data_IF_857209362204
#
_entry.id   IF_857209362204
#
_cell.length_a   1.000
_cell.length_b   1.000
_cell.length_c   1.000
_cell.angle_alpha   90.00
_cell.angle_beta   90.00
_cell.angle_gamma   90.00
#
_symmetry.space_group_name_H-M   'P 1'
#
loop_
_entity.id
_entity.type
_entity.pdbx_description
1 polymer ?
#
# COMPACT_ATOMS: atom_id res chain seq x y z
N UNK A 1 23.07 79.55 1.54
CA UNK A 1 23.48 79.05 1.01
C UNK A 1 23.96 77.05 1.63
N UNK A 2 22.61 76.36 2.41
CA UNK A 2 22.56 75.38 3.45
C UNK A 2 22.36 74.33 2.20
N UNK A 3 23.39 73.72 2.37
CA UNK A 3 22.74 72.36 1.64
C UNK A 3 22.20 71.10 2.67
N UNK A 4 20.91 70.81 2.44
CA UNK A 4 20.06 69.60 3.24
C UNK A 4 20.69 68.30 2.55
N UNK A 5 21.46 67.64 3.91
CA UNK A 5 22.04 66.04 3.57
C UNK A 5 20.73 65.26 3.90
N UNK A 6 20.40 64.46 2.76
CA UNK A 6 19.09 63.16 3.60
C UNK A 6 20.02 62.28 4.15
N UNK A 7 19.66 61.54 4.91
CA UNK A 7 20.07 60.14 5.42
C UNK A 7 19.77 58.98 4.68
N UNK A 8 20.75 58.13 3.88
CA UNK A 8 20.59 56.91 3.57
C UNK A 8 20.08 55.97 4.43
N UNK A 9 19.79 55.94 5.70
CA UNK A 9 19.29 54.45 6.52
C UNK A 9 18.15 54.12 6.58
N UNK A 10 17.20 54.29 5.72
CA UNK A 10 15.67 53.61 5.90
C UNK A 10 15.49 52.64 5.27
N UNK A 11 16.09 52.18 3.78
CA UNK A 11 16.11 51.65 2.82
C UNK A 11 16.63 50.30 3.05
N UNK A 12 17.49 49.61 3.93
CA UNK A 12 18.00 48.62 4.03
C UNK A 12 17.07 47.61 4.60
N UNK A 13 16.61 48.11 5.81
CA UNK A 13 15.83 47.46 6.88
C UNK A 13 14.67 46.85 6.52
N UNK A 14 13.94 47.44 5.46
CA UNK A 14 12.54 46.91 4.67
C UNK A 14 12.77 45.45 3.43
N UNK A 15 13.83 46.03 3.36
CA UNK A 15 14.30 44.37 2.52
C UNK A 15 14.99 43.19 3.15
N UNK A 16 15.20 43.15 4.15
CA UNK A 16 15.86 41.79 5.16
C UNK A 16 14.32 41.35 5.82
N UNK A 17 13.17 42.40 6.04
CA UNK A 17 11.83 41.49 6.58
C UNK A 17 11.14 40.84 6.01
N UNK A 18 11.35 41.46 4.42
CA UNK A 18 10.85 40.73 3.20
C UNK A 18 10.86 39.34 2.64
N UNK A 19 12.73 39.03 2.88
CA UNK A 19 13.27 37.85 2.56
C UNK A 19 13.12 36.87 3.42
N UNK A 20 12.92 37.27 4.84
CA UNK A 20 12.82 36.16 5.87
C UNK A 20 11.07 35.93 6.20
N UNK A 21 10.40 36.97 5.72
CA UNK A 21 8.93 36.07 5.42
C UNK A 21 8.50 35.42 4.16
N UNK A 22 9.25 35.09 2.85
CA UNK A 22 9.02 34.38 2.08
C UNK A 22 9.78 33.14 2.33
N UNK A 23 11.25 33.45 3.07
CA UNK A 23 11.46 32.11 3.90
C UNK A 23 10.78 31.36 4.57
N UNK A 24 9.71 32.00 5.70
CA UNK A 24 8.91 30.78 6.83
C UNK A 24 7.80 30.76 5.84
N UNK A 25 7.29 30.86 4.49
CA UNK A 25 6.55 30.59 3.61
C UNK A 25 6.85 28.91 3.12
N UNK A 26 8.00 28.89 2.60
CA UNK A 26 8.16 27.77 1.94
C UNK A 26 8.38 26.32 3.00
N UNK A 27 8.39 26.44 4.38
CA UNK A 27 8.40 25.21 5.45
C UNK A 27 6.75 24.99 5.76
N UNK A 28 5.67 25.00 5.34
CA UNK A 28 4.93 24.69 5.00
C UNK A 28 4.11 23.45 4.33
N UNK A 29 5.44 22.77 3.87
CA UNK A 29 4.63 21.79 2.91
C UNK A 29 4.01 20.57 4.36
N UNK A 30 2.28 20.60 3.56
CA UNK A 30 1.54 19.94 4.46
C UNK A 30 2.26 18.42 4.47
N UNK A 31 2.75 17.34 5.17
CA UNK A 31 2.90 15.97 4.70
C UNK A 31 1.34 15.62 4.76
N UNK A 32 0.99 15.40 3.34
CA UNK A 32 -0.31 14.39 3.33
C UNK A 32 -0.09 13.24 3.71
N UNK A 33 -1.39 13.02 4.67
CA UNK A 33 -0.93 11.69 5.07
C UNK A 33 -1.62 11.06 3.56
N UNK A 34 -0.59 9.53 3.76
CA UNK A 34 -1.52 8.88 2.58
C UNK A 34 -2.85 8.45 2.64
N UNK A 35 -3.45 9.10 1.99
CA UNK A 35 -5.14 8.70 2.05
C UNK A 35 -5.33 7.98 1.04
N UNK A 36 -5.99 6.88 1.81
CA UNK A 36 -6.28 5.32 0.84
C UNK A 36 -7.94 6.44 -0.29
N UNK A 37 -7.37 6.48 -1.17
CA UNK A 37 -8.59 7.05 -2.19
C UNK A 37 -9.14 6.58 -2.59
N UNK A 38 -9.18 4.80 -2.34
CA UNK A 38 -10.56 3.88 -3.07
C UNK A 38 -10.65 2.85 -2.03
N UNK A 39 -11.04 3.57 -0.51
CA UNK A 39 -10.96 3.09 0.39
C UNK A 39 -12.26 2.05 0.17
N UNK A 40 -13.69 2.90 -0.40
CA UNK A 40 -14.83 1.98 -1.12
C UNK A 40 -15.06 1.56 -2.38
N UNK A 41 -13.63 1.10 -2.75
CA UNK A 41 -14.43 1.31 -4.02
C UNK A 41 -13.24 -0.32 -4.23
N UNK A 42 -14.22 -1.12 -5.22
CA UNK A 42 -13.35 -2.35 -5.69
C UNK A 42 -13.40 -2.80 -7.03
N UNK A 43 -12.32 -3.25 -7.84
CA UNK A 43 -12.33 -4.08 -9.11
C UNK A 43 -12.24 -5.28 -8.98
N UNK A 44 -13.07 -6.24 -9.89
CA UNK A 44 -13.21 -7.49 -9.95
C UNK A 44 -13.31 -7.62 -11.49
N UNK A 45 -12.73 -8.73 -11.67
CA UNK A 45 -12.50 -9.46 -13.06
C UNK A 45 -14.19 -9.99 -13.56
N UNK A 46 -14.54 -9.85 -14.56
CA UNK A 46 -15.99 -9.82 -15.00
C UNK A 46 -15.54 -10.99 -16.02
N UNK A 47 -16.16 -11.73 -15.99
CA UNK A 47 -16.50 -12.93 -17.32
C UNK A 47 -17.92 -12.27 -18.33
N UNK A 48 -18.64 -11.63 -17.78
CA UNK A 48 -19.79 -11.44 -18.61
C UNK A 48 -20.31 -9.89 -17.76
N UNK A 49 -21.81 -9.01 -18.59
CA UNK A 49 -22.07 -8.31 -18.19
C UNK A 49 -23.66 -8.88 -17.93
N UNK A 50 -23.77 -9.92 -17.54
CA UNK A 50 -25.60 -10.55 -16.74
C UNK A 50 -25.52 -10.19 -15.83
N UNK A 51 -26.72 -10.02 -14.96
CA UNK A 51 -27.50 -9.78 -13.56
C UNK A 51 -26.66 -10.78 -12.66
N UNK A 52 -26.76 -11.93 -13.24
CA UNK A 52 -26.24 -12.96 -12.51
C UNK A 52 -24.65 -13.01 -11.74
N UNK A 53 -24.02 -12.61 -13.20
CA UNK A 53 -22.31 -12.46 -12.80
C UNK A 53 -22.18 -11.17 -12.44
N UNK A 54 -23.13 -10.46 -12.42
CA UNK A 54 -22.74 -8.29 -11.84
C UNK A 54 -22.88 -9.22 -10.12
N UNK A 55 -23.82 -9.53 -9.45
CA UNK A 55 -24.48 -10.31 -8.37
C UNK A 55 -23.28 -11.03 -7.48
N UNK A 56 -22.18 -11.82 -8.36
CA UNK A 56 -21.39 -12.26 -7.86
C UNK A 56 -20.10 -11.46 -7.91
N UNK A 57 -20.33 -10.87 -8.99
CA UNK A 57 -18.67 -9.71 -8.97
C UNK A 57 -18.82 -8.55 -7.73
N UNK A 58 -20.10 -8.36 -7.63
CA UNK A 58 -20.55 -7.28 -6.48
C UNK A 58 -20.27 -8.35 -4.90
N UNK A 59 -20.32 -8.88 -4.61
CA UNK A 59 -20.65 -10.23 -3.98
C UNK A 59 -18.86 -10.47 -3.27
N UNK A 60 -17.75 -10.18 -4.49
CA UNK A 60 -16.31 -10.27 -4.15
C UNK A 60 -16.10 -9.10 -3.51
N UNK A 61 -16.78 -7.80 -4.77
CA UNK A 61 -16.00 -6.41 -4.52
C UNK A 61 -16.52 -6.36 -3.16
N UNK A 62 -18.12 -6.25 -2.77
CA UNK A 62 -18.13 -6.21 -1.36
C UNK A 62 -17.26 -6.79 -0.31
N UNK A 63 -16.98 -7.89 -0.43
CA UNK A 63 -15.62 -8.44 0.48
C UNK A 63 -14.97 -8.10 0.29
N UNK A 64 -14.19 -7.55 -0.32
CA UNK A 64 -13.00 -6.91 -0.81
C UNK A 64 -12.89 -5.67 0.25
N UNK A 65 -13.88 -5.27 -0.07
CA UNK A 65 -14.41 -3.37 0.59
C UNK A 65 -14.16 -3.74 1.95
N UNK A 66 -15.05 -4.80 2.74
CA UNK A 66 -15.26 -5.05 4.16
C UNK A 66 -13.97 -5.76 4.75
N UNK A 67 -13.38 -6.51 4.00
CA UNK A 67 -12.11 -6.76 3.96
C UNK A 67 -11.05 -5.10 4.84
N UNK A 68 -10.84 -4.83 3.89
CA UNK A 68 -10.10 -3.75 3.66
C UNK A 68 -10.38 -2.43 4.60
N UNK A 69 -11.82 -2.66 4.89
CA UNK A 69 -12.19 -1.31 6.10
C UNK A 69 -12.30 -1.83 7.52
N UNK A 70 -12.71 -3.11 7.85
CA UNK A 70 -11.86 -3.86 8.52
C UNK A 70 -10.66 -4.03 9.11
N UNK A 71 -9.60 -4.35 8.15
CA UNK A 71 -8.63 -5.17 8.41
C UNK A 71 -8.31 -6.38 8.61
N UNK A 72 -9.55 -7.15 8.70
CA UNK A 72 -9.46 -8.07 9.21
C UNK A 72 -10.00 -9.29 8.02
N UNK A 73 -9.41 -10.53 8.30
CA UNK A 73 -9.29 -11.53 6.99
C UNK A 73 -10.32 -12.44 7.59
N UNK A 74 -11.05 -12.46 8.63
CA UNK A 74 -11.54 -13.52 8.85
C UNK A 74 -13.35 -13.56 9.31
N UNK A 75 -13.52 -11.99 8.19
CA UNK A 75 -14.67 -11.31 8.11
C UNK A 75 -15.82 -12.63 7.92
N UNK A 76 -15.66 -13.17 6.98
CA UNK A 76 -16.35 -14.19 6.26
C UNK A 76 -16.60 -15.45 6.97
N UNK A 77 -16.43 -15.58 7.88
CA UNK A 77 -16.65 -16.39 9.34
C UNK A 77 -17.96 -16.09 9.85
N UNK A 78 -18.41 -14.39 9.76
CA UNK A 78 -19.40 -13.80 10.58
C UNK A 78 -20.73 -13.80 9.94
N UNK A 79 -21.72 -14.27 10.63
CA UNK A 79 -23.13 -14.42 9.29
C UNK A 79 -23.62 -12.99 9.11
N UNK A 80 -23.31 -11.98 10.24
CA UNK A 80 -23.79 -10.61 9.22
C UNK A 80 -23.23 -10.56 7.69
N UNK A 81 -22.00 -10.52 7.85
CA UNK A 81 -21.06 -10.74 7.01
C UNK A 81 -21.94 -11.52 5.45
N UNK A 82 -21.64 -12.85 5.71
CA UNK A 82 -21.87 -13.86 5.17
C UNK A 82 -24.00 -13.40 4.34
N UNK A 83 -25.04 -13.00 5.11
CA UNK A 83 -25.68 -12.17 4.49
C UNK A 83 -25.85 -11.19 3.90
N UNK A 84 -25.09 -10.34 3.93
CA UNK A 84 -24.72 -9.11 3.30
C UNK A 84 -23.77 -9.52 1.85
N UNK A 85 -23.41 -10.70 1.68
CA UNK A 85 -23.08 -10.82 0.74
C UNK A 85 -23.75 -11.57 -0.78
N UNK A 86 -24.67 -11.94 0.28
CA UNK A 86 -25.89 -12.60 -0.54
C UNK A 86 -26.98 -11.35 -2.06
N UNK A 87 -26.94 -10.26 -1.09
CA UNK A 87 -27.07 -8.96 -1.30
C UNK A 87 -26.74 -7.94 -1.72
N UNK A 88 -25.33 -8.09 -2.28
CA UNK A 88 -24.33 -6.99 -2.88
C UNK A 88 -25.15 -5.83 -2.88
N UNK A 89 -25.85 -5.96 -3.96
CA UNK A 89 -26.93 -5.05 -4.81
C UNK A 89 -27.47 -3.63 -3.60
N UNK A 90 -27.45 -3.81 -2.57
CA UNK A 90 -27.65 -3.20 -1.52
C UNK A 90 -27.27 -2.02 -0.86
N UNK A 91 -25.65 -2.35 -1.14
CA UNK A 91 -24.39 -1.55 -0.15
C UNK A 91 -23.86 -0.67 -1.87
N UNK A 92 -23.94 -1.09 -2.74
CA UNK A 92 -23.17 0.03 -3.80
C UNK A 92 -24.00 0.92 -4.65
N UNK A 93 -23.52 2.13 -4.94
CA UNK A 93 -24.35 3.33 -5.31
C UNK A 93 -24.17 3.34 -6.43
N UNK A 94 -22.75 2.66 -7.31
CA UNK A 94 -22.28 2.92 -8.56
C UNK A 94 -21.27 1.63 -9.07
N UNK A 95 -21.88 1.51 -10.54
CA UNK A 95 -20.82 0.44 -11.09
C UNK A 95 -20.33 0.72 -12.27
N UNK A 96 -19.21 0.03 -12.94
CA UNK A 96 -19.09 0.43 -14.17
C UNK A 96 -18.20 -0.68 -15.01
N UNK A 97 -18.16 -1.22 -16.42
CA UNK A 97 -17.64 -1.95 -17.04
C UNK A 97 -16.22 -1.18 -17.91
N UNK A 98 -14.78 -1.80 -17.33
CA UNK A 98 -13.74 -1.74 -18.53
C UNK A 98 -13.16 -2.29 -19.13
N UNK A 99 -12.90 -2.15 -20.04
CA UNK A 99 -11.73 -3.38 -20.56
C UNK A 99 -10.31 -3.78 -19.93
N UNK A 100 -10.36 -4.79 -19.93
CA UNK A 100 -8.77 -5.16 -19.43
C UNK A 100 -7.83 -4.82 -20.98
N UNK A 101 -7.02 -3.79 -21.03
CA UNK A 101 -5.97 -3.87 -22.30
C UNK A 101 -4.88 -4.81 -21.62
N UNK A 102 -4.94 -5.67 -22.21
CA UNK A 102 -3.49 -6.94 -22.17
C UNK A 102 -2.07 -5.86 -21.91
N UNK A 103 -1.66 -5.95 -20.79
CA UNK A 103 -0.54 -5.38 -20.31
C UNK A 103 0.67 -6.31 -21.37
N UNK A 104 1.16 -5.16 -21.77
CA UNK A 104 2.38 -5.82 -22.98
C UNK A 104 3.49 -6.89 -21.89
N UNK A 105 2.91 -7.40 -21.02
CA UNK A 105 3.65 -8.69 -20.57
C UNK A 105 3.43 -10.15 -21.13
N UNK A 106 2.05 -10.62 -21.88
CA UNK A 106 1.72 -11.50 -22.64
C UNK A 106 3.06 -10.85 -24.02
N UNK A 107 4.19 -11.34 -23.80
CA UNK A 107 5.14 -12.03 -25.00
C UNK A 107 4.07 -12.59 -26.24
N UNK A 108 3.84 -12.20 -27.32
CA UNK A 108 3.24 -11.99 -28.12
C UNK A 108 3.17 -13.20 -28.93
N UNK A 109 2.60 -14.64 -28.55
CA UNK A 109 3.07 -15.64 -29.20
C UNK A 109 3.15 -16.14 -30.37
N UNK A 110 4.29 -15.64 -31.05
CA UNK A 110 4.32 -15.54 -32.08
C UNK A 110 3.42 -17.04 -33.29
N UNK A 111 2.74 -16.52 -34.20
CA UNK A 111 1.81 -17.34 -34.75
C UNK A 111 2.99 -18.30 -35.19
N UNK A 112 2.55 -19.55 -34.82
CA UNK A 112 3.32 -20.88 -35.21
C UNK A 112 2.69 -21.68 -36.44
N UNK A 113 3.42 -21.47 -37.51
CA UNK A 113 2.68 -21.91 -38.54
C UNK A 113 2.20 -23.53 -38.70
N UNK A 114 1.13 -24.18 -38.70
CA UNK A 114 0.27 -25.38 -38.67
C UNK A 114 -0.59 -25.69 -37.24
N UNK A 115 -0.96 -24.72 -36.34
CA UNK A 115 -1.74 -24.45 -35.25
C UNK A 115 -3.07 -24.19 -35.75
N UNK A 116 -3.96 -24.61 -35.64
CA UNK A 116 -5.71 -23.87 -35.78
C UNK A 116 -5.58 -22.51 -34.85
N UNK A 117 -5.84 -21.41 -34.67
CA UNK A 117 -5.83 -20.17 -33.78
C UNK A 117 -6.31 -20.36 -32.79
N UNK A 118 -6.00 -20.63 -31.33
CA UNK A 118 -6.47 -20.65 -29.98
C UNK A 118 -7.73 -19.68 -30.06
N UNK A 119 -8.95 -20.38 -29.48
CA UNK A 119 -10.40 -19.42 -29.49
C UNK A 119 -9.89 -18.03 -29.15
N UNK A 120 -10.38 -17.07 -29.79
CA UNK A 120 -10.17 -16.01 -29.04
C UNK A 120 -11.15 -15.75 -27.39
N UNK A 121 -10.16 -15.20 -26.55
CA UNK A 121 -10.20 -15.09 -25.41
C UNK A 121 -11.25 -13.96 -25.36
N UNK A 122 -12.42 -14.52 -24.59
CA UNK A 122 -13.11 -13.22 -24.37
C UNK A 122 -12.50 -12.46 -23.91
N UNK A 123 -12.22 -11.24 -24.21
CA UNK A 123 -12.23 -9.75 -23.67
C UNK A 123 -12.61 -9.65 -22.26
N UNK A 124 -11.41 -9.79 -21.37
CA UNK A 124 -11.80 -9.91 -20.08
C UNK A 124 -11.75 -8.44 -19.57
N UNK A 125 -13.05 -8.36 -18.79
CA UNK A 125 -13.48 -7.14 -18.45
C UNK A 125 -13.26 -7.21 -16.87
N UNK A 126 -13.06 -5.67 -16.37
CA UNK A 126 -12.93 -5.70 -15.17
C UNK A 126 -14.40 -4.74 -14.56
N UNK A 127 -15.16 -5.13 -13.80
CA UNK A 127 -16.41 -4.57 -12.95
C UNK A 127 -16.04 -3.36 -12.03
N UNK A 128 -15.81 -2.22 -12.21
CA UNK A 128 -15.61 -1.11 -10.97
C UNK A 128 -16.88 -1.03 -10.07
N UNK A 129 -16.34 -1.69 -8.70
CA UNK A 129 -18.03 -0.92 -8.12
C UNK A 129 -17.47 -0.15 -7.00
N UNK A 130 -18.40 1.04 -6.62
CA UNK A 130 -18.36 2.15 -5.40
C UNK A 130 -19.40 1.81 -4.88
N UNK A 131 -18.75 1.19 -2.88
CA UNK A 131 -19.72 1.32 -2.51
C UNK A 131 -20.04 2.39 -1.40
N UNK A 132 -21.90 2.39 -1.00
CA UNK A 132 -21.62 3.36 -0.05
C UNK A 132 -21.27 3.38 1.50
N UNK A 133 -20.29 4.34 1.84
CA UNK A 133 -19.33 4.48 3.05
C UNK A 133 -20.65 4.12 4.15
N UNK A 134 -21.39 4.68 4.31
CA UNK A 134 -22.54 4.57 5.44
C UNK A 134 -22.94 3.06 5.50
N UNK A 135 -23.25 2.37 4.37
CA UNK A 135 -23.79 1.11 4.53
C UNK A 135 -22.66 0.29 4.81
N UNK A 136 -21.43 0.66 4.27
CA UNK A 136 -20.26 -0.52 5.01
C UNK A 136 -19.93 -0.49 5.95
N UNK A 137 -19.68 0.80 7.03
CA UNK A 137 -19.81 1.00 8.29
C UNK A 137 -21.19 0.42 9.45
N UNK A 138 -22.21 0.33 8.72
CA UNK A 138 -23.46 -0.37 9.68
C UNK A 138 -23.06 -1.63 9.59
N UNK A 139 -22.60 -2.40 8.36
CA UNK A 139 -22.96 -3.49 8.35
C UNK A 139 -21.57 -3.94 8.84
N UNK A 140 -20.40 -3.06 9.57
CA UNK A 140 -19.44 -3.75 10.15
C UNK A 140 -19.37 -3.58 11.76
N UNK A 141 -20.32 -2.31 12.02
CA UNK A 141 -20.98 -2.33 13.61
C UNK A 141 -22.12 -3.21 14.05
N UNK A 142 -22.99 -3.87 12.80
CA UNK A 142 -24.03 -5.11 13.37
C UNK A 142 -23.40 -6.05 13.47
N UNK A 143 -21.88 -6.48 12.92
CA UNK A 143 -20.88 -7.78 12.98
C UNK A 143 -20.36 -7.60 13.73
N UNK A 144 -20.44 -6.30 15.05
CA UNK A 144 -19.42 -6.22 16.09
C UNK A 144 -17.84 -6.21 15.38
N UNK A 145 -17.66 -5.70 14.63
CA UNK A 145 -16.63 -5.63 13.76
C UNK A 145 -15.95 -3.99 13.72
N UNK A 146 -14.47 -3.87 13.72
CA UNK A 146 -13.70 -2.41 13.33
C UNK A 146 -14.28 -1.69 12.63
N UNK A 147 -14.27 -0.38 12.48
CA UNK A 147 -13.85 0.48 11.37
C UNK A 147 -13.39 1.13 11.14
N UNK A 148 -12.12 0.82 10.22
CA UNK A 148 -11.03 1.39 10.28
C UNK A 148 -10.78 2.73 8.83
N UNK A 149 -10.99 4.04 9.60
CA UNK A 149 -11.23 4.85 8.55
C UNK A 149 -9.81 5.08 7.51
N UNK A 150 -10.35 5.91 6.94
CA UNK A 150 -9.16 7.10 5.79
C UNK A 150 -7.89 7.00 6.48
N UNK A 151 -7.88 7.68 7.35
CA UNK A 151 -6.43 8.26 7.94
C UNK A 151 -6.15 7.04 8.81
N UNK A 152 -4.80 6.45 8.11
CA UNK A 152 -4.17 4.92 8.79
C UNK A 152 -2.57 5.59 8.63
N UNK A 153 -2.18 5.30 9.35
CA UNK A 153 -0.59 5.60 10.01
C UNK A 153 -0.10 4.62 8.55
N UNK A 154 1.16 5.44 7.99
CA UNK A 154 1.94 5.35 6.81
C UNK A 154 2.79 4.45 7.39
N UNK A 155 3.33 3.11 7.07
CA UNK A 155 4.28 2.03 7.09
C UNK A 155 5.69 2.30 6.18
N UNK A 156 6.73 2.63 6.41
CA UNK A 156 7.78 2.68 5.74
C UNK A 156 8.17 1.80 6.12
N UNK A 157 8.61 0.68 5.20
CA UNK A 157 9.06 -0.74 5.04
C UNK A 157 11.01 -0.64 4.55
N UNK A 158 11.94 -1.29 5.23
CA UNK A 158 13.12 -1.58 4.74
C UNK A 158 13.19 -2.83 4.87
N UNK A 159 13.43 -3.41 3.56
CA UNK A 159 13.06 -4.95 3.85
C UNK A 159 14.33 -6.01 2.76
N UNK A 160 14.78 -6.78 2.97
CA UNK A 160 15.56 -7.45 2.50
C UNK A 160 15.46 -8.91 2.19
N UNK A 161 15.67 -9.32 1.19
CA UNK A 161 15.12 -11.03 1.28
C UNK A 161 16.78 -11.75 1.07
N UNK A 162 16.77 -13.15 1.24
CA UNK A 162 17.28 -14.12 0.99
C UNK A 162 16.64 -14.95 -0.01
N UNK A 163 17.42 -15.20 -1.06
CA UNK A 163 16.93 -16.58 -1.92
C UNK A 163 17.67 -16.88 -2.60
N UNK A 164 16.97 -18.14 -3.57
CA UNK A 164 18.47 -18.52 -4.82
C UNK A 164 19.34 -17.34 -5.02
N UNK A 165 18.73 -16.33 -5.61
CA UNK A 165 19.68 -15.64 -6.37
C UNK A 165 20.74 -14.63 -5.30
N UNK A 166 20.36 -14.86 -4.04
CA UNK A 166 21.43 -14.52 -3.07
C UNK A 166 20.16 -13.07 -2.31
N UNK A 167 21.01 -12.36 -1.23
CA UNK A 167 20.15 -11.35 -0.85
C UNK A 167 20.39 -9.88 -1.16
N UNK A 168 18.64 -9.78 -1.02
CA UNK A 168 18.30 -8.53 -2.12
C UNK A 168 17.99 -7.74 -1.25
N UNK A 169 17.72 -6.26 -1.70
CA UNK A 169 17.09 -5.35 -1.16
C UNK A 169 16.17 -5.29 -1.39
N UNK A 170 14.84 -4.70 -1.08
CA UNK A 170 13.21 -4.32 -1.66
C UNK A 170 13.01 -2.50 -1.32
N UNK A 171 12.87 -2.52 -2.43
CA UNK A 171 12.46 -0.47 -2.63
C UNK A 171 11.87 -0.47 -3.97
N UNK A 172 11.09 0.88 -3.86
CA UNK A 172 10.65 1.00 -5.50
C UNK A 172 11.56 1.39 -6.72
N UNK A 173 12.86 1.27 -6.97
CA UNK A 173 13.96 0.91 -7.60
C UNK A 173 14.01 -0.01 -7.95
N UNK A 174 13.67 -1.35 -7.32
CA UNK A 174 13.98 -2.59 -7.41
C UNK A 174 12.87 -3.22 -7.29
N UNK A 175 11.69 -3.65 -8.26
CA UNK A 175 10.41 -4.58 -7.72
C UNK A 175 10.64 -5.97 -8.27
N UNK A 176 10.87 -6.40 -6.48
CA UNK A 176 10.62 -7.64 -6.79
C UNK A 176 9.56 -8.53 -7.07
N UNK A 177 9.03 -9.52 -7.21
CA UNK A 177 7.56 -10.38 -6.84
C UNK A 177 7.25 -10.52 -5.69
N UNK A 178 8.02 -10.38 -4.32
CA UNK A 178 7.43 -9.73 -3.08
C UNK A 178 7.38 -8.82 -2.83
N UNK A 179 8.07 -7.66 -3.22
CA UNK A 179 7.25 -6.19 -3.13
C UNK A 179 5.98 -6.14 -4.04
N UNK A 180 5.69 -6.59 -4.83
CA UNK A 180 4.54 -6.80 -5.47
C UNK A 180 3.58 -7.44 -5.03
N UNK A 181 3.53 -8.75 -4.46
CA UNK A 181 2.65 -9.42 -3.38
C UNK A 181 2.08 -8.60 -2.36
N UNK A 182 3.30 -8.21 -1.53
CA UNK A 182 3.36 -7.39 -0.45
C UNK A 182 2.36 -6.46 -0.56
N UNK A 183 2.62 -5.71 -1.49
CA UNK A 183 1.81 -4.18 -2.06
C UNK A 183 0.26 -4.60 -1.92
N UNK A 184 0.05 -5.74 -2.81
CA UNK A 184 -1.25 -6.26 -3.16
C UNK A 184 -2.17 -6.51 -1.61
N UNK A 185 -1.21 -7.21 -1.14
CA UNK A 185 -1.79 -7.96 0.16
C UNK A 185 -2.23 -6.78 1.17
N UNK A 186 -0.99 -5.50 0.91
CA UNK A 186 -1.19 -4.83 1.86
C UNK A 186 -2.33 -3.59 1.48
N UNK A 187 -2.72 -3.45 0.19
CA UNK A 187 -3.61 -2.41 -0.43
C UNK A 187 -5.10 -3.13 -0.42
N UNK A 188 -5.24 -5.01 -0.18
CA UNK A 188 -6.16 -5.58 0.09
C UNK A 188 -6.51 -5.51 1.50
N UNK A 189 -5.57 -5.20 2.47
CA UNK A 189 -6.21 -4.83 3.82
C UNK A 189 -6.35 -3.88 4.23
N UNK A 190 -5.79 -2.30 3.40
CA UNK A 190 -5.59 -0.78 3.28
C UNK A 190 -4.75 -0.44 3.86
N UNK A 191 -3.84 -1.43 4.28
CA UNK A 191 -2.47 -0.66 4.90
C UNK A 191 -1.67 0.13 4.12
N UNK A 192 -1.42 1.48 4.20
CA UNK A 192 -0.54 1.87 3.60
C UNK A 192 1.06 1.71 3.54
N UNK A 193 1.11 1.02 3.14
CA UNK A 193 2.91 0.67 2.99
C UNK A 193 3.47 1.38 2.01
N UNK A 194 4.50 1.81 2.39
CA UNK A 194 5.75 2.59 1.81
C UNK A 194 6.99 2.15 1.24
N UNK A 195 7.65 1.63 0.50
CA UNK A 195 9.13 1.58 0.25
C UNK A 195 9.53 2.82 0.00
N UNK A 196 11.03 2.38 0.39
CA UNK A 196 11.67 3.33 0.35
C UNK A 196 12.69 3.37 -1.44
N UNK A 197 12.70 4.83 -1.79
CA UNK A 197 13.23 5.11 -3.42
C UNK A 197 14.56 4.29 -3.25
N UNK A 198 15.30 3.63 -2.74
CA UNK A 198 16.60 2.92 -2.65
C UNK A 198 17.84 4.17 -3.49
N UNK A 199 17.62 4.85 -3.85
CA UNK A 199 18.17 5.88 -4.54
C UNK A 199 19.56 6.12 -3.16
N UNK A 200 20.49 7.13 -3.83
CA UNK A 200 21.64 7.20 -3.36
C UNK A 200 21.61 7.68 -2.12
N UNK A 201 21.08 7.91 -1.74
CA UNK A 201 20.63 9.04 -0.36
C UNK A 201 19.89 7.42 0.41
N UNK A 202 18.93 6.87 0.48
CA UNK A 202 19.18 5.70 1.13
C UNK A 202 20.09 4.90 1.35
N UNK A 203 20.92 4.37 0.00
CA UNK A 203 21.94 2.80 0.12
C UNK A 203 22.99 4.03 0.88
N UNK A 204 22.94 4.95 1.14
CA UNK A 204 24.29 5.34 1.90
C UNK A 204 24.00 5.62 3.30
N UNK A 205 22.77 5.61 3.52
CA UNK A 205 21.98 5.64 4.62
C UNK A 205 21.97 4.00 5.59
N UNK A 206 21.40 3.60 4.97
CA UNK A 206 21.02 1.73 5.26
C UNK A 206 21.62 1.01 4.01
N UNK A 207 22.09 -0.21 4.68
CA UNK A 207 22.93 -1.78 3.85
C UNK A 207 21.90 -2.96 3.61
N UNK A 208 22.21 -3.40 3.00
CA UNK A 208 21.48 -4.58 3.27
C UNK A 208 21.69 -5.57 4.67
N UNK A 209 23.15 -5.27 4.52
CA UNK A 209 23.52 -5.73 6.25
C UNK A 209 22.97 -4.95 7.40
N UNK A 210 22.73 -3.87 7.23
CA UNK A 210 22.19 -3.29 8.53
C UNK A 210 20.83 -3.23 8.79
N UNK A 211 20.15 -3.81 7.37
CA UNK A 211 18.53 -4.52 7.23
C UNK A 211 18.27 -5.39 8.31
N UNK A 212 19.68 -6.49 7.69
CA UNK A 212 19.88 -8.03 7.98
C UNK A 212 19.89 -8.18 9.50
N UNK A 213 21.11 -7.35 9.98
CA UNK A 213 21.56 -7.27 11.46
C UNK A 213 20.96 -6.06 12.38
N UNK A 214 19.08 -5.63 11.54
CA UNK A 214 18.47 -4.86 12.53
C UNK A 214 19.13 -3.89 13.30
N UNK A 215 20.06 -3.13 12.56
CA UNK A 215 20.82 -1.99 13.16
C UNK A 215 19.21 -0.61 12.97
N UNK A 216 18.35 -0.72 14.01
CA UNK A 216 17.23 -0.23 14.22
C UNK A 216 17.11 1.20 14.46
N UNK A 217 18.53 2.20 15.16
CA UNK A 217 18.65 3.22 15.28
C UNK A 217 18.97 3.89 13.74
N UNK A 218 20.17 3.13 13.19
CA UNK A 218 20.08 3.93 11.85
C UNK A 218 19.36 3.77 10.66
N UNK A 219 18.21 2.74 10.48
CA UNK A 219 17.27 2.90 10.16
C UNK A 219 16.00 3.58 10.18
N UNK A 220 16.04 4.02 11.15
CA UNK A 220 15.20 5.39 12.10
C UNK A 220 15.85 6.87 11.43
N UNK A 221 17.00 6.90 11.78
CA UNK A 221 17.18 7.98 11.50
C UNK A 221 17.35 8.50 9.54
N UNK A 222 17.56 7.20 8.62
CA UNK A 222 17.75 7.46 7.50
C UNK A 222 15.89 7.24 6.83
N UNK A 223 14.71 6.72 8.03
CA UNK A 223 13.36 6.92 7.51
C UNK A 223 13.22 8.43 7.55
N UNK A 224 13.52 9.42 8.66
CA UNK A 224 13.04 10.52 8.55
C UNK A 224 12.54 11.41 7.29
N UNK A 225 13.60 11.10 6.42
CA UNK A 225 13.09 11.79 4.78
C UNK A 225 11.64 11.69 4.75
N UNK A 226 11.26 10.40 5.01
CA UNK A 226 9.58 10.01 4.60
C UNK A 226 8.71 10.15 5.25
N UNK A 227 9.30 10.76 6.58
CA UNK A 227 8.13 11.25 7.96
C UNK A 227 7.28 10.13 7.95
N UNK A 228 7.24 8.58 8.05
CA UNK A 228 6.52 7.82 8.55
C UNK A 228 5.96 7.68 9.43
N UNK A 229 4.49 7.16 9.57
CA UNK A 229 4.01 7.12 11.41
C UNK A 229 4.88 6.07 11.97
N UNK A 230 5.02 4.81 10.98
CA UNK A 230 5.26 3.49 11.31
C UNK A 230 6.53 2.82 10.68
N UNK A 231 7.55 2.65 11.19
CA UNK A 231 8.73 2.49 10.53
C UNK A 231 8.82 0.46 10.35
N UNK A 232 8.93 -0.08 9.13
CA UNK A 232 9.25 -2.18 9.47
C UNK A 232 10.66 -2.34 9.17
N UNK A 233 11.26 -3.39 9.78
CA UNK A 233 12.41 -3.51 9.14
C UNK A 233 11.66 -4.98 9.03
N UNK A 234 11.97 -5.49 7.73
CA UNK A 234 11.98 -7.03 7.49
C UNK A 234 13.26 -7.64 6.89
N UNK A 235 13.51 -8.69 7.34
CA UNK A 235 14.20 -9.75 6.61
C UNK A 235 13.26 -10.81 6.26
N UNK A 236 13.73 -11.77 5.34
CA UNK A 236 13.16 -13.02 4.92
C UNK A 236 14.45 -13.91 4.49
N UNK A 237 14.35 -14.92 4.45
CA UNK A 237 14.89 -16.36 4.22
C UNK A 237 14.26 -17.25 3.87
N UNK A 238 14.24 -18.53 2.46
CA UNK A 238 13.83 -19.48 2.18
C UNK A 238 14.76 -20.38 2.91
N UNK A 239 14.14 -21.08 4.27
CA UNK A 239 14.41 -22.48 5.08
C UNK A 239 14.60 -23.63 3.91
N UNK A 240 15.43 -24.67 4.36
CA UNK A 240 15.17 -26.37 3.77
C UNK A 240 13.60 -26.50 3.66
N UNK A 241 13.10 -27.15 2.80
CA UNK A 241 11.80 -27.42 2.05
C UNK A 241 11.06 -26.31 1.24
N UNK A 242 11.36 -25.44 1.15
CA UNK A 242 10.78 -23.95 0.71
C UNK A 242 9.65 -23.41 1.43
N UNK A 243 10.07 -23.57 2.55
CA UNK A 243 9.89 -22.29 3.69
C UNK A 243 10.31 -21.40 3.94
N UNK A 244 9.48 -20.24 3.64
CA UNK A 244 9.61 -19.13 3.93
C UNK A 244 9.54 -18.67 5.52
N UNK A 245 10.56 -17.98 6.30
CA UNK A 245 10.22 -17.13 7.56
C UNK A 245 10.97 -15.78 7.19
N UNK A 246 10.17 -15.03 8.20
CA UNK A 246 10.20 -13.42 7.95
C UNK A 246 10.45 -12.53 9.30
N UNK A 247 11.25 -12.21 9.27
CA UNK A 247 11.95 -11.50 10.79
C UNK A 247 11.35 -10.44 10.74
N UNK A 248 10.28 -9.56 11.59
CA UNK A 248 9.64 -8.38 11.41
C UNK A 248 10.30 -7.53 12.51
N UNK A 249 10.59 -5.86 12.78
CA UNK A 249 10.46 -5.44 13.86
C UNK A 249 9.82 -4.02 13.35
N UNK A 250 8.89 -3.85 14.41
CA UNK A 250 8.06 -2.61 13.70
C UNK A 250 8.08 -1.19 14.77
N UNK A 251 8.66 -0.26 14.89
CA UNK A 251 8.27 0.90 15.00
C UNK A 251 7.26 1.80 14.97
N UNK A 252 7.45 2.53 16.06
CA UNK A 252 6.50 3.38 16.43
C UNK A 252 6.88 4.50 17.75
N UNK A 253 6.81 5.87 17.64
CA UNK A 253 7.48 6.60 18.54
C UNK A 253 8.64 6.50 19.31
N UNK A 254 9.25 5.82 18.69
CA UNK A 254 10.96 5.12 19.42
C UNK A 254 10.79 4.11 20.31
N UNK A 255 9.39 2.71 20.02
CA UNK A 255 9.59 1.90 20.24
C UNK A 255 9.32 1.09 19.43
N UNK A 256 10.09 -0.77 19.67
CA UNK A 256 10.05 -0.94 19.39
C UNK A 256 9.21 -2.93 19.54
N UNK A 257 8.34 -3.00 18.78
CA UNK A 257 8.26 -4.39 18.76
C UNK A 257 8.58 -5.36 17.65
N UNK A 258 9.08 -6.78 18.07
CA UNK A 258 9.62 -7.38 16.87
C UNK A 258 9.25 -9.02 16.84
N UNK A 259 8.66 -9.32 16.00
CA UNK A 259 8.38 -11.26 16.14
C UNK A 259 8.89 -11.89 14.72
N UNK A 260 8.38 -13.14 14.60
CA UNK A 260 8.27 -13.97 13.24
C UNK A 260 7.35 -14.17 12.76
N UNK A 261 7.13 -14.50 11.24
CA UNK A 261 6.25 -14.62 10.69
C UNK A 261 6.74 -16.02 9.54
N UNK A 262 5.78 -16.86 9.39
CA UNK A 262 6.10 -18.08 8.17
C UNK A 262 5.21 -18.00 6.95
N UNK A 263 6.07 -18.60 5.99
CA UNK A 263 4.88 -19.29 4.86
C UNK A 263 5.66 -20.34 4.16
N UNK A 264 4.37 -20.94 3.46
CA UNK A 264 4.82 -22.21 2.43
C UNK A 264 5.16 -21.70 1.06
N UNK A 265 5.22 -19.87 0.73
CA UNK A 265 5.47 -19.53 -0.12
C UNK A 265 5.97 -17.55 -0.20
N UNK A 266 6.69 -16.82 -0.49
CA UNK A 266 6.53 -16.02 -0.57
C UNK A 266 5.19 -15.00 -0.57
N UNK A 267 4.13 -15.27 -1.04
CA UNK A 267 2.82 -15.05 -1.47
C UNK A 267 2.03 -14.92 0.22
N UNK A 268 2.69 -16.13 0.71
CA UNK A 268 1.94 -16.57 2.47
C UNK A 268 2.60 -15.66 3.16
N UNK A 269 3.81 -15.30 3.02
CA UNK A 269 5.01 -14.84 4.04
C UNK A 269 4.30 -13.38 3.93
N UNK A 270 4.10 -12.58 2.64
CA UNK A 270 3.50 -11.72 2.45
C UNK A 270 2.14 -11.30 3.23
N UNK A 271 1.63 -12.30 3.25
CA UNK A 271 -0.12 -12.54 3.73
C UNK A 271 0.00 -12.08 5.23
N UNK A 272 1.13 -12.88 5.33
CA UNK A 272 0.79 -13.37 7.19
C UNK A 272 1.74 -11.74 7.81
N UNK A 273 2.72 -11.11 7.11
CA UNK A 273 3.29 -10.39 7.27
C UNK A 273 2.48 -9.01 7.33
N UNK A 274 1.77 -8.52 6.74
CA UNK A 274 0.63 -7.88 6.14
C UNK A 274 -0.76 -7.98 7.12
N UNK A 275 -0.82 -8.97 7.94
CA UNK A 275 -1.67 -10.04 8.97
C UNK A 275 -1.18 -9.20 10.26
N UNK A 276 0.04 -8.95 10.68
CA UNK A 276 0.32 -8.27 11.58
C UNK A 276 0.41 -6.70 11.29
N UNK A 277 0.65 -6.18 10.48
CA UNK A 277 0.67 -4.84 10.39
C UNK A 277 -0.78 -3.90 10.20
N UNK A 278 -1.86 -5.21 10.10
CA UNK A 278 -2.92 -4.78 9.92
C UNK A 278 -3.74 -4.77 11.61
N UNK A 279 -2.74 -5.76 12.32
CA UNK A 279 -3.64 -5.74 13.67
C UNK A 279 -3.27 -4.99 15.00
N UNK A 280 -1.89 -3.86 14.57
CA UNK A 280 -1.50 -3.05 15.34
C UNK A 280 -2.04 -2.12 15.11
#
# INVERSE_FOLDING_TARGET
>A
MFKKSIPVRRVIAAKSSLTLLVLLLVVAQKLDAVTLENLYQAEVLSDSQSDAQRRIDASEGLSQVLTRVSGRSDILQNPVIVAALKTPEQYYSEFSYARVEAGNDEAAALPQPGLDPLPAETPRQVMRIRFAPSLIAKILREADLPVWGSNRPSVLSWMAIDDESGRQVLGEANPSLFAKTLNQAARARGVPLLLPLWDLEDSRGVSSSEIWGRFLGRIEAASKRYSPDKILVFRAESEFSNQWRGDWSLGEGGQWRSGTVYGESQAQLATALVGVLASV
#
